data_IF_446604659478
#
_entry.id   IF_446604659478
#
_cell.length_a   1.000
_cell.length_b   1.000
_cell.length_c   1.000
_cell.angle_alpha   90.00
_cell.angle_beta   90.00
_cell.angle_gamma   90.00
#
_symmetry.space_group_name_H-M   'P 1'
#
loop_
_entity.id
_entity.type
_entity.pdbx_description
1 polymer ?
#
# COMPACT_ATOMS: atom_id res chain seq x y z
N UNK A 1 -60.43 -23.28 -47.94
CA UNK A 1 -60.11 -22.28 -46.62
C UNK A 1 -60.25 -23.42 -45.38
N UNK A 2 -59.51 -23.08 -44.84
CA UNK A 2 -59.19 -23.61 -43.36
C UNK A 2 -57.98 -23.32 -42.84
N UNK A 3 -57.48 -21.94 -42.30
CA UNK A 3 -56.16 -21.68 -41.83
C UNK A 3 -56.11 -22.25 -40.22
N UNK A 4 -55.27 -23.21 -39.69
CA UNK A 4 -55.42 -23.76 -38.58
C UNK A 4 -53.79 -23.17 -37.78
N UNK A 5 -55.01 -21.93 -36.65
CA UNK A 5 -53.70 -21.44 -36.13
C UNK A 5 -52.77 -21.90 -35.23
N UNK A 6 -51.34 -22.36 -35.06
CA UNK A 6 -50.43 -21.94 -33.96
C UNK A 6 -50.52 -21.38 -32.43
N UNK A 7 -50.65 -22.26 -31.37
CA UNK A 7 -50.96 -21.49 -30.43
C UNK A 7 -48.99 -21.97 -29.96
N UNK A 8 -48.40 -21.62 -29.97
CA UNK A 8 -47.16 -21.82 -29.04
C UNK A 8 -47.08 -20.16 -28.23
N UNK A 9 -47.53 -21.44 -26.82
CA UNK A 9 -47.46 -20.77 -25.36
C UNK A 9 -45.64 -20.41 -25.17
N UNK A 10 -45.78 -19.57 -25.01
CA UNK A 10 -44.54 -18.76 -24.59
C UNK A 10 -44.44 -18.64 -22.87
N UNK A 11 -43.27 -20.08 -22.67
CA UNK A 11 -43.51 -20.08 -20.86
C UNK A 11 -42.34 -18.76 -20.55
N UNK A 12 -42.65 -17.41 -19.70
CA UNK A 12 -41.64 -17.26 -19.59
C UNK A 12 -40.91 -17.46 -18.10
N UNK A 13 -39.91 -17.88 -18.14
CA UNK A 13 -39.24 -18.57 -17.15
C UNK A 13 -38.81 -17.59 -16.33
N UNK A 14 -39.40 -17.23 -15.61
CA UNK A 14 -39.43 -16.20 -14.37
C UNK A 14 -37.98 -16.74 -13.51
N UNK A 15 -37.04 -17.02 -14.17
CA UNK A 15 -35.52 -16.88 -12.88
C UNK A 15 -35.94 -15.86 -11.81
N UNK A 16 -36.54 -16.36 -10.91
CA UNK A 16 -35.98 -15.88 -9.63
C UNK A 16 -34.48 -15.56 -9.46
N UNK A 17 -34.13 -14.39 -9.21
CA UNK A 17 -32.91 -13.53 -8.81
C UNK A 17 -32.77 -13.84 -7.66
N UNK A 18 -32.42 -14.80 -6.85
CA UNK A 18 -32.07 -14.87 -5.46
C UNK A 18 -31.60 -13.52 -4.75
N UNK A 19 -31.98 -12.93 -4.18
CA UNK A 19 -31.61 -11.44 -3.50
C UNK A 19 -30.34 -12.06 -2.54
N UNK A 20 -28.90 -11.60 -3.10
CA UNK A 20 -28.28 -12.20 -2.00
C UNK A 20 -28.20 -11.94 -0.55
N UNK A 21 -28.62 -12.62 0.12
CA UNK A 21 -28.48 -12.25 1.68
C UNK A 21 -27.44 -10.87 1.78
N UNK A 22 -27.83 -10.28 2.65
CA UNK A 22 -27.21 -8.83 3.48
C UNK A 22 -25.82 -8.99 3.72
N UNK A 23 -25.07 -8.07 3.11
CA UNK A 23 -23.35 -8.46 3.76
C UNK A 23 -22.96 -7.58 4.76
N UNK A 24 -21.99 -8.39 5.46
CA UNK A 24 -20.81 -7.06 6.49
C UNK A 24 -20.50 -6.22 5.30
N UNK A 25 -20.77 -4.58 6.18
CA UNK A 25 -20.63 -3.80 5.31
C UNK A 25 -19.17 -3.09 5.69
N UNK A 26 -18.66 -2.26 5.27
CA UNK A 26 -17.41 -1.60 5.72
C UNK A 26 -16.10 -2.28 6.01
N UNK A 27 -15.76 -3.65 5.38
CA UNK A 27 -14.98 -4.79 6.18
C UNK A 27 -13.46 -3.82 5.69
N UNK A 28 -12.87 -4.12 6.33
CA UNK A 28 -11.75 -3.78 6.64
C UNK A 28 -10.94 -4.37 7.29
N UNK A 29 -9.39 -4.53 6.51
CA UNK A 29 -8.37 -5.53 7.27
C UNK A 29 -6.91 -4.47 7.51
N UNK A 30 -6.51 -4.34 9.10
CA UNK A 30 -5.86 -3.48 9.35
C UNK A 30 -4.73 -4.46 10.16
N UNK A 31 -3.48 -4.72 9.75
CA UNK A 31 -2.50 -4.99 10.30
C UNK A 31 -1.64 -4.15 11.07
N UNK A 32 -1.62 -4.73 12.46
CA UNK A 32 -1.62 -4.07 14.02
C UNK A 32 -0.30 -4.67 13.96
N UNK A 33 0.45 -5.61 13.86
CA UNK A 33 1.82 -6.21 14.24
C UNK A 33 2.47 -7.00 12.94
N UNK A 34 3.84 -7.36 13.44
CA UNK A 34 4.55 -8.56 12.29
C UNK A 34 3.55 -9.90 12.76
N UNK A 35 2.48 -10.41 13.62
CA UNK A 35 2.10 -11.38 13.87
C UNK A 35 0.12 -11.03 13.61
N UNK A 36 -0.06 -10.13 13.73
CA UNK A 36 -1.27 -9.54 13.95
C UNK A 36 -2.00 -9.12 13.19
N UNK A 37 -3.20 -9.17 12.33
CA UNK A 37 -4.22 -7.95 11.56
C UNK A 37 -5.41 -8.65 12.18
N UNK A 38 -5.95 -6.76 12.71
CA UNK A 38 -7.63 -7.26 12.90
C UNK A 38 -8.74 -6.60 11.82
N UNK A 39 -9.40 -7.63 11.47
CA UNK A 39 -10.83 -7.40 10.63
C UNK A 39 -11.64 -6.38 11.42
N UNK A 40 -12.24 -5.41 10.87
CA UNK A 40 -13.41 -4.80 11.04
C UNK A 40 -14.54 -4.82 10.30
N UNK A 41 -16.02 -4.94 10.56
CA UNK A 41 -16.80 -4.34 10.09
C UNK A 41 -17.96 -3.98 10.67
N UNK A 42 -18.81 -3.31 9.71
CA UNK A 42 -20.25 -2.79 10.17
C UNK A 42 -21.55 -4.08 9.64
N UNK A 43 -22.09 -4.12 10.67
CA UNK A 43 -23.83 -5.01 10.43
C UNK A 43 -24.07 -4.59 9.11
N UNK A 44 -24.74 -5.83 8.35
CA UNK A 44 -25.95 -5.65 7.51
C UNK A 44 -26.75 -4.99 7.66
N UNK A 45 -27.17 -3.77 6.62
CA UNK A 45 -28.52 -3.02 7.12
C UNK A 45 -30.27 -3.72 6.32
N UNK A 46 -30.49 -3.81 7.27
CA UNK A 46 -32.49 -4.21 7.51
C UNK A 46 -32.58 -5.38 8.04
N UNK A 47 -31.10 -6.53 8.19
CA UNK A 47 -31.13 -7.63 8.63
C UNK A 47 -30.29 -7.82 9.94
N UNK A 48 -30.64 -8.29 10.86
CA UNK A 48 -29.51 -8.67 12.03
C UNK A 48 -28.93 -9.91 12.34
N UNK A 49 -27.52 -10.20 11.87
CA UNK A 49 -26.98 -11.29 12.15
C UNK A 49 -27.00 -11.92 13.33
N UNK A 50 -27.05 -13.52 13.57
CA UNK A 50 -27.31 -13.95 14.70
C UNK A 50 -25.65 -14.68 15.25
N UNK A 51 -25.09 -14.62 14.12
CA UNK A 51 -23.24 -14.72 14.20
C UNK A 51 -22.55 -14.06 13.30
N UNK A 52 -21.03 -13.99 12.93
CA UNK A 52 -20.44 -13.75 12.24
C UNK A 52 -19.35 -15.08 12.05
N UNK A 53 -19.60 -15.88 10.97
CA UNK A 53 -18.37 -16.85 10.27
C UNK A 53 -16.87 -16.12 9.82
N UNK A 54 -15.75 -16.39 10.51
CA UNK A 54 -14.51 -15.50 10.29
C UNK A 54 -13.49 -16.68 9.81
N UNK A 55 -13.16 -15.66 8.69
CA UNK A 55 -12.11 -16.81 7.59
C UNK A 55 -11.09 -16.29 7.31
N UNK A 56 -9.65 -17.17 7.51
CA UNK A 56 -8.39 -17.08 7.07
C UNK A 56 -7.98 -17.64 6.29
N UNK A 57 -7.42 -17.43 4.93
CA UNK A 57 -6.93 -18.19 3.99
C UNK A 57 -8.49 -18.89 3.17
N UNK A 58 -9.60 -18.97 3.29
CA UNK A 58 -10.75 -19.30 2.88
C UNK A 58 -11.35 -20.68 3.93
N UNK A 59 -10.39 -20.24 5.31
CA UNK A 59 -10.85 -21.55 6.24
C UNK A 59 -11.32 -20.71 7.25
N UNK A 60 -12.90 -21.10 7.38
CA UNK A 60 -13.21 -20.99 9.14
C UNK A 60 -12.49 -20.97 10.01
N UNK A 61 -11.86 -20.11 10.66
CA UNK A 61 -11.63 -19.68 11.73
C UNK A 61 -11.99 -19.84 13.52
N UNK A 62 -13.03 -19.28 13.18
CA UNK A 62 -13.79 -18.87 14.44
C UNK A 62 -15.18 -18.55 13.75
N UNK A 63 -16.10 -18.50 15.16
CA UNK A 63 -17.80 -18.13 15.12
C UNK A 63 -17.42 -17.12 15.49
N UNK A 64 -18.38 -15.99 15.92
CA UNK A 64 -18.57 -14.91 16.66
C UNK A 64 -19.75 -14.26 17.15
N UNK A 65 -20.08 -13.65 18.18
CA UNK A 65 -21.40 -13.41 18.07
C UNK A 65 -21.69 -11.90 17.04
N UNK A 66 -23.31 -12.01 16.73
CA UNK A 66 -23.83 -11.32 16.04
C UNK A 66 -23.50 -9.54 16.53
N UNK A 67 -23.17 -9.36 17.74
CA UNK A 67 -23.10 -8.12 18.11
C UNK A 67 -21.33 -7.93 17.83
N UNK A 68 -20.69 -8.48 17.13
CA UNK A 68 -19.56 -8.42 17.19
C UNK A 68 -18.83 -8.02 15.71
N UNK A 69 -18.04 -6.62 15.87
CA UNK A 69 -17.58 -5.80 15.22
C UNK A 69 -16.24 -5.78 14.61
N UNK A 70 -15.14 -6.96 14.93
CA UNK A 70 -14.26 -6.93 14.73
C UNK A 70 -13.64 -8.28 15.19
N UNK A 71 -12.55 -8.86 14.91
CA UNK A 71 -11.49 -9.70 15.15
C UNK A 71 -10.73 -9.91 14.93
N UNK A 72 -9.14 -10.71 15.74
CA UNK A 72 -8.11 -10.38 15.89
C UNK A 72 -7.52 -11.76 15.16
N UNK A 73 -6.89 -11.30 14.35
CA UNK A 73 -5.93 -12.81 13.52
C UNK A 73 -4.55 -12.40 14.28
N UNK A 74 -4.02 -13.43 15.28
CA UNK A 74 -3.33 -13.33 16.06
C UNK A 74 -2.49 -14.84 15.39
N UNK A 75 -0.86 -15.07 15.99
CA UNK A 75 -0.31 -16.16 15.69
C UNK A 75 0.21 -15.83 14.14
N UNK A 76 0.33 -15.29 13.76
CA UNK A 76 0.35 -14.53 12.12
C UNK A 76 2.11 -15.14 11.75
N UNK A 77 2.56 -15.08 10.21
CA UNK A 77 3.67 -15.29 9.96
C UNK A 77 3.85 -13.54 9.21
N UNK A 78 5.29 -13.05 10.36
CA UNK A 78 5.35 -11.30 9.28
C UNK A 78 5.64 -11.78 8.23
N UNK A 79 5.28 -10.49 8.06
CA UNK A 79 5.53 -9.88 6.07
C UNK A 79 4.56 -10.78 4.99
N UNK A 80 4.17 -11.73 5.67
CA UNK A 80 3.14 -12.70 5.14
C UNK A 80 1.85 -11.84 5.25
N UNK A 81 1.19 -12.56 3.48
CA UNK A 81 0.06 -11.79 2.90
C UNK A 81 -0.96 -13.00 3.20
N UNK A 82 -2.27 -12.45 3.67
CA UNK A 82 -3.41 -13.20 3.91
C UNK A 82 -4.64 -12.78 2.86
N UNK A 83 -5.52 -13.84 3.43
CA UNK A 83 -6.69 -13.15 2.75
C UNK A 83 -7.80 -13.55 4.09
N UNK A 84 -8.20 -12.30 4.86
CA UNK A 84 -9.76 -12.29 5.47
C UNK A 84 -10.35 -12.09 5.24
N UNK A 85 -11.70 -12.64 5.85
CA UNK A 85 -12.82 -12.62 5.50
C UNK A 85 -14.08 -13.02 6.11
N UNK A 86 -14.85 -12.23 6.72
CA UNK A 86 -16.31 -12.14 7.18
C UNK A 86 -17.10 -12.52 6.63
N UNK A 87 -18.60 -13.54 7.03
CA UNK A 87 -19.51 -13.63 6.70
C UNK A 87 -20.64 -13.98 7.96
N UNK A 88 -21.67 -12.98 7.53
CA UNK A 88 -23.01 -13.00 8.64
C UNK A 88 -23.81 -14.44 8.37
N UNK A 89 -24.07 -14.76 9.46
CA UNK A 89 -24.97 -16.01 10.16
C UNK A 89 -26.61 -15.72 10.27
N UNK A 90 -27.47 -15.69 9.98
CA UNK A 90 -28.90 -15.13 10.01
C UNK A 90 -29.81 -16.28 11.19
N UNK A 91 -30.53 -16.23 11.84
CA UNK A 91 -31.31 -16.48 12.96
C UNK A 91 -32.42 -18.04 12.57
N UNK A 92 -32.36 -17.82 11.18
CA UNK A 92 -32.81 -19.10 10.18
C UNK A 92 -31.62 -19.99 9.27
N UNK A 93 -30.74 -19.74 9.67
CA UNK A 93 -29.65 -20.61 9.50
C UNK A 93 -29.02 -20.31 7.84
N UNK A 94 -29.38 -19.01 7.22
CA UNK A 94 -28.86 -18.64 6.28
C UNK A 94 -27.76 -17.94 6.74
N UNK A 95 -26.35 -17.74 5.18
CA UNK A 95 -25.24 -16.77 5.45
C UNK A 95 -25.51 -15.65 4.27
N UNK A 96 -24.70 -14.98 4.46
CA UNK A 96 -24.60 -13.73 3.23
C UNK A 96 -23.28 -14.61 2.68
N UNK A 97 -22.77 -13.70 1.27
CA UNK A 97 -21.67 -14.15 0.26
C UNK A 97 -20.89 -13.54 1.81
N UNK A 98 -19.33 -14.08 1.44
CA UNK A 98 -18.50 -14.12 2.19
C UNK A 98 -17.63 -12.33 1.42
N UNK A 99 -17.44 -11.61 2.64
CA UNK A 99 -16.57 -10.55 2.56
C UNK A 99 -15.26 -10.66 2.65
N UNK A 100 -14.21 -10.25 1.74
CA UNK A 100 -12.81 -10.96 1.96
C UNK A 100 -12.33 -9.78 1.92
N UNK A 101 -10.74 -9.57 2.37
CA UNK A 101 -9.88 -8.64 2.38
C UNK A 101 -8.42 -9.44 2.45
N UNK A 102 -7.56 -8.23 1.80
CA UNK A 102 -6.31 -8.74 1.68
C UNK A 102 -5.06 -7.79 2.29
N UNK A 103 -4.65 -8.26 2.95
CA UNK A 103 -3.39 -7.45 3.74
C UNK A 103 -2.15 -8.25 4.10
N UNK A 104 -1.23 -7.54 4.25
CA UNK A 104 -0.06 -8.58 4.95
C UNK A 104 0.26 -7.64 6.52
N UNK A 105 0.98 -8.86 7.24
CA UNK A 105 1.63 -8.53 8.44
C UNK A 105 3.19 -7.57 8.51
N UNK A 106 3.34 -6.90 9.58
CA UNK A 106 4.08 -5.89 9.29
C UNK A 106 5.91 -7.29 8.85
N UNK A 107 6.94 -6.56 8.02
CA UNK A 107 8.00 -6.92 8.08
C UNK A 107 8.30 -6.93 9.61
N UNK A 108 9.11 -7.73 10.14
CA UNK A 108 9.71 -7.95 11.49
C UNK A 108 11.07 -6.80 11.19
N UNK A 109 11.23 -6.34 11.55
CA UNK A 109 12.24 -5.62 12.26
C UNK A 109 13.84 -6.17 12.07
N UNK A 110 14.74 -6.38 11.42
CA UNK A 110 16.60 -7.06 11.86
C UNK A 110 16.80 -6.41 12.61
N UNK A 111 17.66 -7.07 13.66
CA UNK A 111 18.58 -6.61 14.25
C UNK A 111 19.77 -5.49 13.64
N UNK A 112 20.54 -5.78 12.50
CA UNK A 112 21.13 -5.00 11.76
C UNK A 112 21.03 -5.34 10.43
N UNK A 113 20.72 -4.11 9.11
CA UNK A 113 20.93 -4.22 7.78
C UNK A 113 21.38 -3.28 7.09
N UNK A 114 21.73 -3.89 5.96
CA UNK A 114 22.77 -2.80 4.36
C UNK A 114 21.33 -2.80 3.68
N UNK A 115 21.11 -1.49 3.39
CA UNK A 115 20.41 -1.17 2.37
C UNK A 115 21.29 -0.43 1.39
N UNK A 116 20.95 0.25 0.23
CA UNK A 116 21.80 1.34 -0.97
C UNK A 116 20.98 2.47 -0.68
N UNK A 117 19.49 2.63 0.07
CA UNK A 117 18.65 3.37 0.34
C UNK A 117 17.78 3.00 1.48
N UNK A 118 17.31 4.20 2.19
CA UNK A 118 17.16 3.85 3.46
C UNK A 118 16.22 5.27 3.32
N UNK A 119 14.67 5.09 3.54
CA UNK A 119 14.09 5.69 3.41
C UNK A 119 12.82 6.09 4.89
N UNK A 120 13.40 7.27 5.49
CA UNK A 120 12.32 7.41 6.90
C UNK A 120 11.44 8.34 6.16
N UNK A 121 9.70 7.97 6.86
CA UNK A 121 9.04 8.25 6.30
C UNK A 121 7.84 7.83 5.12
N UNK A 122 7.12 7.30 5.53
CA UNK A 122 6.09 7.09 4.02
C UNK A 122 5.16 7.93 4.10
N UNK A 123 5.28 8.73 4.25
CA UNK A 123 5.12 9.91 3.26
C UNK A 123 4.44 10.03 1.55
N UNK A 124 3.86 10.63 0.88
CA UNK A 124 4.11 10.89 -0.63
C UNK A 124 5.01 11.21 -0.94
N UNK A 125 6.10 11.57 -0.57
CA UNK A 125 7.20 11.97 -1.16
C UNK A 125 8.28 10.69 -0.79
N UNK A 126 8.10 10.05 0.50
CA UNK A 126 8.52 8.71 1.10
C UNK A 126 8.49 7.78 -0.46
N UNK A 127 7.34 7.32 -0.83
CA UNK A 127 6.80 6.49 -1.20
C UNK A 127 6.86 6.64 -2.78
N UNK A 128 6.62 8.12 -3.21
CA UNK A 128 7.56 8.02 -4.53
C UNK A 128 9.11 7.89 -4.73
N UNK A 129 9.60 8.55 -3.80
CA UNK A 129 10.98 8.00 -3.80
C UNK A 129 11.71 6.08 -3.53
N UNK A 130 10.75 5.73 -2.89
CA UNK A 130 11.20 4.04 -2.83
C UNK A 130 10.32 3.21 -4.10
N UNK A 131 9.65 3.60 -4.54
CA UNK A 131 9.12 3.36 -5.56
C UNK A 131 9.97 3.56 -7.34
N UNK A 132 10.18 4.78 -6.72
CA UNK A 132 10.84 5.27 -7.98
C UNK A 132 12.36 4.56 -7.84
N UNK A 133 13.21 4.13 -6.87
CA UNK A 133 14.19 3.68 -6.43
C UNK A 133 14.01 2.32 -7.03
N UNK A 134 13.17 1.58 -6.44
CA UNK A 134 12.75 -0.22 -6.85
C UNK A 134 12.80 -0.17 -7.81
N UNK A 135 12.07 0.26 -8.89
CA UNK A 135 11.74 0.30 -10.32
C UNK A 135 13.34 0.98 -11.07
N UNK A 136 14.46 1.28 -10.69
CA UNK A 136 15.25 1.24 -10.93
C UNK A 136 16.25 0.43 -10.73
N UNK A 137 15.99 -1.05 -10.19
CA UNK A 137 16.38 -2.16 -9.61
C UNK A 137 17.13 -1.67 -8.43
N UNK A 138 16.98 -0.75 -7.31
CA UNK A 138 17.71 -0.74 -6.27
C UNK A 138 17.02 -1.03 -5.22
N UNK A 139 17.82 -2.02 -4.11
CA UNK A 139 16.96 -2.34 -2.87
C UNK A 139 16.74 -1.07 -2.26
N UNK A 140 15.71 -1.00 -1.25
CA UNK A 140 15.02 0.29 -0.49
C UNK A 140 15.02 -0.36 0.74
N UNK A 141 15.33 0.34 1.83
CA UNK A 141 14.28 -0.26 2.87
C UNK A 141 13.42 1.51 3.24
N UNK A 142 12.14 1.46 3.45
CA UNK A 142 11.23 2.37 3.63
C UNK A 142 10.79 2.10 4.85
N UNK A 143 10.64 3.08 6.31
CA UNK A 143 10.22 2.86 7.37
C UNK A 143 9.03 3.92 7.58
N UNK A 144 8.30 3.10 8.10
CA UNK A 144 7.36 4.10 8.34
C UNK A 144 6.27 4.03 9.96
N UNK A 145 6.69 4.98 10.53
CA UNK A 145 5.33 4.64 12.34
C UNK A 145 4.14 3.85 12.40
N UNK A 146 3.18 4.55 11.16
CA UNK A 146 1.66 4.63 11.15
C UNK A 146 1.69 2.73 11.05
N UNK A 147 1.08 2.73 10.59
CA UNK A 147 -0.08 1.29 9.11
C UNK A 147 -0.77 1.77 8.16
N UNK A 148 -0.37 3.20 7.43
CA UNK A 148 -0.21 3.84 6.27
C UNK A 148 0.74 4.61 5.64
N UNK A 149 -0.15 4.74 4.12
CA UNK A 149 1.38 4.85 3.54
C UNK A 149 0.56 6.28 2.61
N UNK A 150 1.28 7.51 2.49
CA UNK A 150 1.15 8.88 1.81
C UNK A 150 0.62 9.73 2.59
N UNK A 151 0.66 9.76 3.99
CA UNK A 151 1.06 10.87 5.01
C UNK A 151 -0.27 11.45 4.76
N UNK A 152 -1.20 13.02 4.73
CA UNK A 152 -1.91 13.65 4.59
C UNK A 152 -2.51 13.45 3.48
N UNK A 153 -2.33 12.93 2.08
CA UNK A 153 -3.67 12.21 1.22
C UNK A 153 -4.43 11.14 1.89
N UNK A 154 -3.86 10.17 2.59
CA UNK A 154 -4.41 8.83 3.04
C UNK A 154 -4.93 9.11 4.75
N UNK A 155 -4.74 10.13 5.07
CA UNK A 155 -5.24 10.95 6.57
C UNK A 155 -6.03 11.97 6.42
N UNK A 156 -6.77 12.19 5.59
CA UNK A 156 -8.06 13.35 5.71
C UNK A 156 -8.05 14.19 4.84
N UNK A 157 -6.60 14.44 3.90
CA UNK A 157 -6.96 14.82 2.86
C UNK A 157 -7.20 14.34 1.62
N UNK A 158 -8.44 14.20 0.99
CA UNK A 158 -8.86 13.83 0.28
C UNK A 158 -9.49 14.14 -1.21
N UNK A 159 -9.05 15.46 -1.40
CA UNK A 159 -9.64 16.57 -2.53
C UNK A 159 -8.37 17.09 -2.87
N UNK A 160 -8.06 17.13 -4.15
CA UNK A 160 -6.51 17.17 -4.73
C UNK A 160 -7.16 18.52 -5.14
N UNK A 161 -6.16 19.54 -5.27
CA UNK A 161 -6.16 20.91 -5.74
C UNK A 161 -5.13 21.02 -6.74
N UNK A 162 -6.06 20.60 -8.15
CA UNK A 162 -5.08 20.63 -9.04
C UNK A 162 -5.89 21.72 -9.87
N UNK A 163 -5.15 22.80 -10.40
CA UNK A 163 -5.20 24.08 -11.58
C UNK A 163 -5.12 23.17 -13.04
N UNK A 164 -4.66 22.66 -13.35
CA UNK A 164 -4.39 21.99 -14.78
C UNK A 164 -4.31 20.78 -15.13
N UNK A 165 -5.11 19.99 -15.21
CA UNK A 165 -5.11 18.30 -14.86
C UNK A 165 -4.42 17.44 -16.38
N UNK A 166 -4.23 18.27 -17.03
CA UNK A 166 -3.00 18.05 -17.96
C UNK A 166 -2.00 18.46 -18.15
N UNK A 167 -1.31 18.69 -16.78
CA UNK A 167 -0.09 18.68 -16.68
C UNK A 167 0.32 17.38 -14.90
N UNK A 168 -0.93 16.96 -14.73
CA UNK A 168 -0.66 15.66 -13.62
C UNK A 168 -0.08 14.67 -14.62
N UNK A 169 1.49 13.58 -14.02
CA UNK A 169 2.17 12.64 -14.79
C UNK A 169 2.98 11.77 -13.73
N UNK A 170 3.57 11.07 -14.39
CA UNK A 170 4.35 10.35 -13.40
C UNK A 170 3.70 9.11 -12.42
N UNK A 171 4.41 9.30 -11.30
CA UNK A 171 3.53 8.08 -10.46
C UNK A 171 2.22 8.65 -9.58
N UNK A 172 2.07 10.31 -9.78
CA UNK A 172 0.96 10.50 -9.01
C UNK A 172 -0.30 10.73 -10.36
N UNK A 173 0.52 10.32 -11.52
CA UNK A 173 -1.10 10.15 -12.34
C UNK A 173 -1.11 8.41 -12.46
N UNK A 174 -0.16 7.68 -12.42
CA UNK A 174 -0.30 6.20 -12.02
C UNK A 174 -1.44 5.85 -10.87
N UNK A 175 -1.17 6.71 -10.02
CA UNK A 175 -2.08 6.61 -8.39
C UNK A 175 -3.36 7.01 -8.94
N UNK A 176 -3.56 8.03 -9.67
CA UNK A 176 -4.93 8.56 -9.51
C UNK A 176 -5.67 8.45 -10.61
N UNK A 177 -4.88 7.22 -11.71
CA UNK A 177 -5.71 6.47 -12.27
C UNK A 177 -6.35 4.92 -11.71
N UNK A 178 -5.16 4.48 -10.78
CA UNK A 178 -5.76 3.63 -10.40
C UNK A 178 -6.96 3.93 -9.24
N UNK A 179 -6.96 5.16 -8.55
CA UNK A 179 -8.23 5.76 -7.84
C UNK A 179 -9.72 5.73 -9.02
N UNK A 180 -9.30 6.48 -9.85
CA UNK A 180 -10.42 6.45 -10.91
C UNK A 180 -10.86 4.82 -11.29
N UNK A 181 -9.88 3.95 -11.69
CA UNK A 181 -10.45 2.47 -11.68
C UNK A 181 -11.16 1.68 -10.85
N UNK A 182 -10.71 2.14 -9.64
CA UNK A 182 -11.06 1.75 -8.65
C UNK A 182 -12.82 1.89 -8.26
N UNK A 183 -12.45 2.87 -8.38
CA UNK A 183 -14.71 3.87 -8.10
C UNK A 183 -15.03 3.23 -9.32
N UNK A 184 -14.41 2.87 -10.63
CA UNK A 184 -15.49 2.37 -11.90
C UNK A 184 -16.27 0.94 -11.66
N UNK A 185 -14.58 0.45 -11.41
CA UNK A 185 -14.84 -1.09 -11.10
C UNK A 185 -16.49 -1.48 -9.84
N UNK A 186 -16.94 -0.43 -9.04
CA UNK A 186 -17.61 -0.44 -8.13
C UNK A 186 -18.82 0.20 -8.63
N UNK A 187 -19.10 0.34 -9.99
CA UNK A 187 -19.84 1.28 -11.06
C UNK A 187 -20.53 2.90 -10.51
N UNK A 188 -19.22 3.24 -9.36
CA UNK A 188 -19.22 4.93 -9.18
C UNK A 188 -19.27 5.71 -10.61
N UNK A 189 -19.98 6.84 -10.63
CA UNK A 189 -19.70 7.92 -11.71
C UNK A 189 -18.65 8.83 -11.51
N UNK A 190 -17.77 8.82 -12.12
CA UNK A 190 -16.47 9.34 -11.66
C UNK A 190 -16.59 10.56 -12.07
N UNK A 191 -17.13 10.96 -13.10
CA UNK A 191 -17.46 12.27 -13.10
C UNK A 191 -17.96 13.29 -11.94
N UNK A 192 -18.61 12.73 -10.88
CA UNK A 192 -18.79 13.42 -9.96
C UNK A 192 -18.05 14.21 -9.00
N UNK A 193 -18.41 15.38 -8.23
CA UNK A 193 -17.56 15.77 -7.67
C UNK A 193 -16.63 14.73 -6.56
N UNK A 194 -17.31 14.08 -5.74
CA UNK A 194 -17.31 12.77 -4.90
C UNK A 194 -15.92 11.68 -5.62
N UNK A 195 -15.37 11.58 -6.70
CA UNK A 195 -14.65 10.77 -7.22
C UNK A 195 -13.79 11.43 -8.38
N UNK A 196 -14.03 12.49 -8.66
CA UNK A 196 -13.80 13.43 -9.63
C UNK A 196 -12.30 13.10 -10.41
N UNK A 197 -13.02 12.01 -11.34
CA UNK A 197 -11.78 11.52 -12.47
C UNK A 197 -10.20 11.07 -11.51
N UNK A 198 -10.70 10.05 -10.52
CA UNK A 198 -9.45 9.83 -9.15
C UNK A 198 -8.69 11.22 -8.36
N UNK A 199 -9.13 12.32 -8.60
CA UNK A 199 -8.76 13.48 -7.59
C UNK A 199 -8.92 13.61 -6.42
N UNK A 200 -10.45 12.84 -6.34
CA UNK A 200 -11.52 12.78 -4.88
C UNK A 200 -11.11 11.46 -4.63
N UNK A 201 -11.24 11.15 -3.08
CA UNK A 201 -11.14 9.69 -3.23
C UNK A 201 -11.23 9.57 -1.35
N UNK A 202 -12.04 8.20 -0.74
CA UNK A 202 -11.75 8.19 0.18
C UNK A 202 -10.52 8.12 1.07
N UNK A 203 -9.75 8.29 2.17
CA UNK A 203 -8.61 7.92 2.66
C UNK A 203 -8.24 6.82 2.62
N UNK A 204 -8.74 5.68 3.33
CA UNK A 204 -8.49 4.18 2.99
C UNK A 204 -8.13 3.62 2.10
N UNK A 205 -9.10 3.69 0.86
CA UNK A 205 -9.04 3.52 -0.99
C UNK A 205 -7.48 4.17 -1.09
N UNK A 206 -7.59 5.25 -0.90
CA UNK A 206 -6.10 5.99 -0.98
C UNK A 206 -4.84 5.51 -0.67
N UNK A 207 -5.28 4.95 0.69
CA UNK A 207 -3.89 4.23 1.25
C UNK A 207 -3.97 2.81 0.95
N UNK A 208 -4.92 1.86 0.38
CA UNK A 208 -4.97 0.76 -0.08
C UNK A 208 -4.29 0.67 -1.34
N UNK A 209 -4.59 1.73 -1.99
CA UNK A 209 -4.13 1.56 -3.15
C UNK A 209 -2.07 2.05 -3.43
N UNK A 210 -1.67 3.00 -2.22
CA UNK A 210 -0.41 3.01 -2.22
C UNK A 210 -0.22 2.09 -1.50
N UNK A 211 -0.44 1.00 -0.64
CA UNK A 211 -0.22 -0.08 -0.56
C UNK A 211 0.36 -1.06 -1.16
N UNK A 212 -0.27 -1.11 -2.48
CA UNK A 212 -0.68 -2.08 -3.81
C UNK A 212 0.90 -2.32 -4.52
N UNK A 213 0.86 -0.29 -4.46
CA UNK A 213 1.66 0.16 -5.07
C UNK A 213 3.24 0.05 -4.70
N UNK A 214 3.52 0.07 -3.53
CA UNK A 214 4.79 -0.34 -2.58
C UNK A 214 4.64 -2.04 -2.77
N UNK A 215 3.41 -2.85 -2.85
CA UNK A 215 4.31 -4.33 -2.51
C UNK A 215 4.41 -4.74 -3.67
N UNK A 216 3.86 -4.13 -5.42
CA UNK A 216 4.17 -4.87 -6.41
C UNK A 216 5.67 -4.19 -6.33
N UNK A 217 6.67 -4.11 -5.66
CA UNK A 217 7.99 -3.28 -6.27
C UNK A 217 8.71 -4.49 -5.38
N UNK A 218 9.22 -5.67 -5.67
CA UNK A 218 10.00 -6.51 -4.87
C UNK A 218 11.12 -6.18 -4.29
N UNK A 219 11.84 -4.78 -5.01
CA UNK A 219 12.75 -3.93 -4.11
C UNK A 219 12.94 -3.19 -2.89
N UNK A 220 11.67 -3.29 -2.33
CA UNK A 220 11.54 -2.25 -1.03
C UNK A 220 11.14 -3.26 -0.36
N UNK A 221 11.77 -3.05 1.18
CA UNK A 221 11.41 -3.94 2.44
C UNK A 221 10.84 -2.85 3.10
N UNK A 222 9.22 -2.71 2.58
CA UNK A 222 8.82 -1.87 4.30
C UNK A 222 8.86 -2.34 5.28
N UNK A 223 8.75 -1.59 6.57
CA UNK A 223 8.85 -1.75 7.92
C UNK A 223 7.67 -0.25 8.68
N UNK A 224 6.32 -0.93 8.87
CA UNK A 224 5.79 -0.27 9.53
C UNK A 224 5.57 -0.25 11.40
N UNK A 225 5.41 0.22 12.12
CA UNK A 225 5.58 0.75 13.26
C UNK A 225 6.71 0.34 13.75
N UNK A 226 7.68 1.60 13.42
CA UNK A 226 8.84 1.70 13.74
C UNK A 226 9.26 2.96 13.78
N UNK A 227 9.76 3.35 14.52
CA UNK A 227 10.68 5.40 14.69
C UNK A 227 12.38 5.02 14.70
N UNK A 228 12.80 6.19 14.42
CA UNK A 228 14.32 6.04 14.22
C UNK A 228 14.30 7.20 15.62
N UNK A 229 15.49 6.76 16.36
CA UNK A 229 16.15 6.77 17.24
C UNK A 229 17.30 7.47 17.47
N UNK A 230 18.54 7.25 16.80
CA UNK A 230 19.04 7.34 16.51
C UNK A 230 19.76 7.19 15.41
N UNK A 231 21.06 8.58 14.93
CA UNK A 231 21.27 8.61 13.68
C UNK A 231 22.83 8.30 13.77
N UNK A 232 23.24 7.77 13.19
CA UNK A 232 25.16 6.88 12.81
C UNK A 232 25.53 8.04 11.81
N UNK A 233 26.71 8.76 12.34
CA UNK A 233 27.96 9.44 11.38
C UNK A 233 29.02 8.57 11.37
N UNK A 234 30.06 9.22 9.94
CA UNK A 234 31.14 8.70 10.15
C UNK A 234 31.59 10.40 9.86
N UNK A 235 32.30 11.15 10.74
CA UNK A 235 32.51 12.87 10.49
C UNK A 235 30.91 13.22 9.74
N UNK A 236 30.60 13.69 8.44
CA UNK A 236 29.66 14.57 7.97
C UNK A 236 29.13 13.69 7.33
N UNK A 237 29.12 12.54 7.35
CA UNK A 237 28.28 11.31 6.39
C UNK A 237 27.10 10.38 7.16
N UNK A 238 26.47 10.62 7.23
CA UNK A 238 25.19 9.83 7.62
C UNK A 238 25.75 7.85 7.33
N UNK A 239 25.25 7.12 8.14
CA UNK A 239 26.40 6.13 7.86
C UNK A 239 24.94 4.73 7.81
N UNK A 240 24.10 5.00 8.52
CA UNK A 240 22.58 4.64 9.34
C UNK A 240 21.89 5.50 10.52
N UNK A 241 20.70 4.53 9.98
CA UNK A 241 19.86 5.22 11.35
C UNK A 241 19.33 3.86 12.33
N UNK A 242 19.39 4.07 13.35
CA UNK A 242 18.47 3.10 14.82
C UNK A 242 16.86 3.42 14.70
N UNK A 243 16.05 2.14 14.70
CA UNK A 243 15.06 2.00 14.70
C UNK A 243 14.18 1.42 16.22
N UNK A 244 13.63 1.83 16.38
CA UNK A 244 12.52 0.67 17.21
C UNK A 244 11.28 0.78 16.91
N UNK A 245 10.99 -0.02 17.32
CA UNK A 245 9.17 -0.59 17.06
C UNK A 245 8.37 0.03 18.26
N UNK A 246 6.87 -0.04 17.66
CA UNK A 246 6.56 1.26 18.21
C UNK A 246 5.97 0.76 19.74
N UNK A 247 5.63 -0.87 19.67
CA UNK A 247 5.39 -1.95 20.73
C UNK A 247 6.69 -1.79 21.52
N UNK A 248 7.65 -1.03 21.37
CA UNK A 248 8.91 -1.10 22.45
C UNK A 248 9.72 -2.06 22.79
N UNK A 249 8.99 -3.72 21.39
CA UNK A 249 9.73 -5.04 21.60
C UNK A 249 11.23 -4.77 21.23
N UNK A 250 11.60 -4.55 20.29
CA UNK A 250 12.29 -4.58 18.82
C UNK A 250 13.16 -3.64 18.59
N UNK A 251 14.36 -2.85 18.66
CA UNK A 251 15.58 -2.35 18.13
C UNK A 251 16.59 -3.51 16.98
N UNK A 252 16.19 -2.05 15.87
CA UNK A 252 17.22 -2.48 14.23
C UNK A 252 17.84 -1.38 14.05
N UNK A 253 19.21 -1.87 13.37
CA UNK A 253 20.07 -0.66 13.04
C UNK A 253 20.14 -0.92 11.54
N UNK A 254 18.98 -0.51 10.49
CA UNK A 254 19.45 -0.20 9.26
C UNK A 254 20.98 0.83 8.59
N UNK A 255 21.34 0.48 7.93
CA UNK A 255 22.60 1.17 7.38
C UNK A 255 22.85 1.32 5.78
N UNK A 256 23.18 2.50 5.37
CA UNK A 256 23.34 2.54 4.04
C UNK A 256 24.34 1.71 3.67
N UNK A 257 24.38 0.91 2.46
CA UNK A 257 25.41 0.44 1.60
C UNK A 257 26.62 1.21 0.86
N UNK A 258 27.50 1.54 1.41
CA UNK A 258 28.80 2.05 0.41
C UNK A 258 29.32 1.53 -1.29
N UNK A 259 28.47 2.60 -1.86
CA UNK A 259 28.21 1.69 -3.26
C UNK A 259 30.04 2.00 -3.88
N UNK A 260 30.97 2.23 -3.65
CA UNK A 260 32.46 2.20 -3.64
C UNK A 260 33.10 1.05 -3.35
N UNK A 261 32.52 0.00 -3.16
CA UNK A 261 33.12 -1.18 -2.67
C UNK A 261 32.67 -2.62 -3.61
N UNK A 262 31.70 -1.84 -4.28
CA UNK A 262 31.16 -3.13 -5.57
C UNK A 262 31.87 -3.19 -6.98
N UNK A 263 33.37 -3.06 -7.23
CA UNK A 263 33.50 -3.36 -8.10
C UNK A 263 34.07 -4.98 -8.39
N UNK A 264 33.78 -5.75 -9.67
CA UNK A 264 34.69 -7.14 -9.37
C UNK A 264 35.32 -6.67 -10.32
N UNK A 265 36.14 -7.60 -9.53
CA UNK A 265 38.20 -7.73 -10.13
C UNK A 265 38.02 -8.70 -11.39
N UNK A 266 37.86 -8.38 -12.86
CA UNK A 266 38.57 -8.54 -13.59
C UNK A 266 39.65 -8.26 -14.56
N UNK A 267 40.84 -8.15 -14.32
CA UNK A 267 41.99 -8.04 -14.70
C UNK A 267 42.36 -8.55 -16.10
N UNK A 268 42.17 -8.36 -17.13
CA UNK A 268 43.07 -8.31 -18.55
C UNK A 268 43.38 -7.08 -19.09
N UNK A 269 44.24 -7.38 -19.03
CA UNK A 269 45.32 -6.14 -19.73
C UNK A 269 45.49 -5.98 -21.89
N UNK A 270 44.78 -4.86 -21.92
CA UNK A 270 45.05 -4.67 -23.59
C UNK A 270 45.26 -3.25 -23.72
N UNK A 271 46.85 -3.53 -24.08
CA UNK A 271 47.56 -1.61 -24.32
C UNK A 271 46.67 -1.42 -25.87
N UNK A 272 46.48 -0.03 -26.29
CA UNK A 272 46.97 0.98 -27.55
C UNK A 272 46.32 2.29 -27.39
N UNK A 273 47.58 2.84 -27.51
CA UNK A 273 47.23 4.27 -27.78
C UNK A 273 46.79 4.86 -28.99
N UNK A 274 45.85 5.49 -28.40
CA UNK A 274 45.61 7.01 -29.51
C UNK A 274 45.49 8.58 -28.93
N UNK A 275 45.84 8.91 -29.20
CA UNK A 275 46.04 10.97 -29.07
C UNK A 275 44.79 11.38 -29.97
N UNK A 276 43.83 12.18 -29.58
CA UNK A 276 43.64 13.18 -30.26
C UNK A 276 43.07 14.40 -29.20
N UNK A 277 43.24 15.72 -30.14
CA UNK A 277 43.01 16.85 -28.76
C UNK A 277 42.07 17.45 -29.55
N UNK A 278 40.83 18.15 -29.38
CA UNK A 278 40.22 19.22 -29.66
C UNK A 278 40.02 19.66 -28.38
N UNK A 279 40.42 21.05 -28.34
CA UNK A 279 39.44 22.19 -27.28
C UNK A 279 38.43 22.43 -28.00
N UNK A 280 37.84 22.66 -26.65
CA UNK A 280 37.07 24.15 -26.20
C UNK A 280 36.51 24.07 -25.07
N UNK A 281 36.81 25.04 -24.49
CA UNK A 281 35.90 26.56 -23.46
C UNK A 281 34.40 26.45 -22.84
N UNK A 282 34.67 25.71 -21.14
CA UNK A 282 34.16 26.70 -20.75
C UNK A 282 34.60 26.84 -18.77
N UNK A 283 35.32 26.97 -18.71
CA UNK A 283 35.58 27.09 -17.15
C UNK A 283 35.44 29.02 -16.68
N UNK A 284 34.80 29.18 -15.92
CA UNK A 284 34.07 30.31 -14.84
C UNK A 284 33.39 31.21 -15.09
N UNK A 285 32.44 30.53 -13.33
CA UNK A 285 31.85 30.99 -12.66
C UNK A 285 31.22 30.15 -11.44
N UNK A 286 32.36 29.70 -10.66
CA UNK A 286 32.27 30.50 -9.04
C UNK A 286 30.63 30.25 -8.02
N UNK A 287 30.67 29.12 -6.99
CA UNK A 287 31.37 29.72 -5.72
C UNK A 287 30.87 30.68 -5.74
N UNK A 288 29.55 30.44 -4.42
CA UNK A 288 28.60 30.58 -3.52
C UNK A 288 27.12 30.27 -3.26
N UNK A 289 27.47 28.62 -2.42
CA UNK A 289 25.90 28.59 -1.82
C UNK A 289 26.51 27.55 -0.36
N UNK A 290 27.41 29.13 0.42
CA UNK A 290 27.25 28.19 1.79
C UNK A 290 26.15 28.52 2.36
N UNK A 291 25.50 27.56 3.15
CA UNK A 291 24.56 28.03 4.42
C UNK A 291 22.95 28.18 3.91
N UNK A 292 22.05 26.98 4.26
CA UNK A 292 20.69 26.89 4.39
C UNK A 292 20.50 26.26 5.54
N UNK A 293 20.20 26.44 6.34
CA UNK A 293 19.21 25.72 7.31
C UNK A 293 18.91 24.10 7.59
N UNK A 294 19.17 23.68 8.72
CA UNK A 294 18.45 22.82 9.53
C UNK A 294 17.18 23.28 9.81
N UNK A 295 15.81 22.60 9.40
CA UNK A 295 14.59 23.31 9.78
C UNK A 295 14.19 21.69 10.42
N UNK A 296 14.22 21.62 11.59
CA UNK A 296 13.86 20.85 12.92
C UNK A 296 12.60 21.36 12.41
N UNK A 297 11.45 20.44 11.93
CA UNK A 297 10.22 20.23 12.62
C UNK A 297 9.83 19.46 13.58
N UNK A 298 9.74 19.66 14.60
CA UNK A 298 9.19 18.76 15.48
C UNK A 298 7.73 18.45 15.26
N UNK A 299 7.90 16.94 15.53
CA UNK A 299 6.35 16.61 16.23
C UNK A 299 6.32 15.79 17.17
#
# INVERSE_FOLDING_TARGET
MHRGWLWLGLWIAITSVGVGQAVPRSVEAIPRSVERITLYWLPPRGETPSAYRVLLDGVQVAEVDGAAKSYDFTGLTAGREYRLAVQAVYPDGRASEVVERVDRTYRALPAQARYPILIVGGTASGVGAAITAARLGVKVALMEPTNRLGGMITNGVAVTDVRQRDRINGLYEEFRQRVEAYYRARGDDTSLYFYRNGLNFEPWVANMLMKQMVYAEPNIDLYFGVRPTRVLKKGNRITGVEFVTLDGARRGRPTESDASRAAPKSRTQASSTMTASTTDSCRAAQAKATDASLATLSW
#
